data_IF_936746292703
#
_entry.id   IF_936746292703
#
_cell.length_a   1.000
_cell.length_b   1.000
_cell.length_c   1.000
_cell.angle_alpha   90.00
_cell.angle_beta   90.00
_cell.angle_gamma   90.00
#
_symmetry.space_group_name_H-M   'P 1'
#
loop_
_entity.id
_entity.type
_entity.pdbx_description
1 polymer ?
#
# COMPACT_ATOMS: atom_id res chain seq x y z
N UNK A 1 5.25 -11.08 -41.33
CA UNK A 1 4.61 -11.01 -40.46
C UNK A 1 4.41 -10.53 -39.16
N UNK A 2 3.74 -9.60 -39.02
CA UNK A 2 3.23 -8.27 -37.98
C UNK A 2 2.61 -9.12 -37.00
N UNK A 3 3.36 -9.15 -35.82
CA UNK A 3 2.84 -9.58 -34.89
C UNK A 3 2.40 -8.40 -33.51
N UNK A 4 1.19 -8.37 -33.73
CA UNK A 4 0.47 -7.29 -32.76
C UNK A 4 0.73 -7.26 -31.35
N UNK A 5 1.60 -7.13 -30.71
CA UNK A 5 1.62 -7.08 -29.46
C UNK A 5 0.71 -6.23 -28.27
N UNK A 6 -0.25 -6.50 -28.00
CA UNK A 6 -1.13 -5.92 -27.04
C UNK A 6 -0.22 -5.38 -25.25
N UNK A 7 -0.76 -4.09 -25.62
CA UNK A 7 -0.03 -3.25 -24.40
C UNK A 7 -1.20 -3.50 -22.86
N UNK A 8 -0.75 -3.71 -22.13
CA UNK A 8 -1.89 -3.74 -21.04
C UNK A 8 -1.15 -3.86 -19.44
N UNK A 9 -0.16 -3.74 -18.31
CA UNK A 9 -0.21 -3.99 -17.54
C UNK A 9 -0.12 -2.93 -16.09
N UNK A 10 0.78 -1.77 -16.93
CA UNK A 10 0.77 -0.77 -15.87
C UNK A 10 -1.03 -0.25 -15.44
N UNK A 11 -2.36 -0.31 -15.98
CA UNK A 11 -2.79 0.29 -15.30
C UNK A 11 -3.80 -0.64 -14.46
N UNK A 12 -3.18 -1.77 -14.64
CA UNK A 12 -3.61 -3.18 -13.71
C UNK A 12 -3.40 -2.68 -12.68
N UNK A 13 -2.37 -2.61 -11.73
CA UNK A 13 -1.54 -2.11 -10.18
C UNK A 13 -3.10 -1.03 -9.99
N UNK A 14 -2.92 -0.17 -10.55
CA UNK A 14 -3.49 1.37 -10.31
C UNK A 14 -5.10 1.14 -10.22
N UNK A 15 -5.50 0.19 -10.94
CA UNK A 15 -7.14 -0.09 -11.41
C UNK A 15 -7.19 -1.27 -10.23
N UNK A 16 -6.55 -1.90 -9.73
CA UNK A 16 -6.75 -3.17 -7.91
C UNK A 16 -6.47 -1.93 -7.15
N UNK A 17 -5.36 -1.13 -7.05
CA UNK A 17 -5.84 -0.11 -6.03
C UNK A 17 -6.72 0.75 -5.52
N UNK A 18 -8.02 1.32 -6.79
CA UNK A 18 -8.87 1.71 -6.82
C UNK A 18 -10.01 0.94 -6.69
N UNK A 19 -9.88 -0.36 -7.08
CA UNK A 19 -10.67 -0.94 -7.17
C UNK A 19 -11.27 -1.55 -5.38
N UNK A 20 -9.90 -1.86 -4.66
CA UNK A 20 -10.22 -2.05 -3.32
C UNK A 20 -10.17 -0.53 -2.50
N UNK A 21 -10.03 0.34 -2.97
CA UNK A 21 -10.25 1.33 -2.21
C UNK A 21 -11.79 1.79 -2.67
N UNK A 22 -12.76 1.45 -3.29
CA UNK A 22 -13.75 1.13 -3.80
C UNK A 22 -14.45 -0.08 -3.10
N UNK A 23 -14.24 -1.05 -2.92
CA UNK A 23 -14.32 -1.90 -1.99
C UNK A 23 -14.62 -1.77 -0.48
N UNK A 24 -13.56 -1.11 -0.22
CA UNK A 24 -13.50 -0.38 1.64
C UNK A 24 -14.65 0.31 1.68
N UNK A 25 -14.76 1.12 0.75
CA UNK A 25 -16.01 2.36 0.56
C UNK A 25 -17.00 1.78 0.97
N UNK A 26 -17.12 0.85 -0.43
CA UNK A 26 -18.85 0.02 0.17
C UNK A 26 -18.80 -0.65 1.31
N UNK A 27 -18.02 -1.59 2.06
CA UNK A 27 -18.25 -2.10 3.19
C UNK A 27 -18.27 -1.02 4.32
N UNK A 28 -17.24 0.17 4.61
CA UNK A 28 -18.17 0.84 5.57
C UNK A 28 -19.27 1.34 5.42
N UNK A 29 -19.63 2.27 4.16
CA UNK A 29 -21.05 2.58 3.83
C UNK A 29 -22.06 1.31 4.57
N UNK A 30 -22.25 0.17 4.29
CA UNK A 30 -22.85 -1.14 4.09
C UNK A 30 -22.74 -0.99 5.91
N UNK A 31 -21.68 -0.93 6.97
CA UNK A 31 -21.71 -1.38 8.15
C UNK A 31 -22.02 0.17 8.58
N UNK A 32 -21.91 1.44 8.30
CA UNK A 32 -22.76 2.94 8.92
C UNK A 32 -24.14 2.41 8.58
N UNK A 33 -25.08 2.17 7.27
CA UNK A 33 -26.19 2.21 7.36
C UNK A 33 -26.70 1.12 8.11
N UNK A 34 -26.33 0.19 8.45
CA UNK A 34 -26.66 -1.18 10.03
C UNK A 34 -26.36 -0.77 11.05
N UNK A 35 -25.75 -0.04 11.64
CA UNK A 35 -25.02 0.85 12.66
C UNK A 35 -26.60 1.72 13.50
N UNK A 36 -26.93 1.89 14.33
CA UNK A 36 -28.00 2.65 15.06
C UNK A 36 -26.78 3.77 15.26
N UNK A 37 -27.67 5.20 15.59
CA UNK A 37 -27.06 6.30 15.86
C UNK A 37 -26.62 6.52 16.92
N UNK A 38 -26.54 5.50 17.65
CA UNK A 38 -25.76 5.66 19.32
C UNK A 38 -24.82 4.77 19.25
N UNK A 39 -24.55 3.79 18.47
CA UNK A 39 -22.88 2.92 17.86
C UNK A 39 -22.21 3.62 17.02
N UNK A 40 -23.08 4.44 16.21
CA UNK A 40 -22.11 5.51 15.38
C UNK A 40 -21.55 6.36 16.01
N UNK A 41 -22.34 7.24 17.13
CA UNK A 41 -21.42 8.21 18.00
C UNK A 41 -20.36 7.01 18.74
N UNK A 42 -20.62 6.47 19.23
CA UNK A 42 -19.74 5.41 20.24
C UNK A 42 -18.16 4.85 18.86
N UNK A 43 -18.60 4.33 17.80
CA UNK A 43 -17.22 4.40 16.93
C UNK A 43 -16.48 5.34 16.56
N UNK A 44 -17.65 6.55 16.35
CA UNK A 44 -16.51 7.97 16.29
C UNK A 44 -15.88 8.46 17.62
N UNK A 45 -16.51 8.08 18.79
CA UNK A 45 -15.47 8.56 19.83
C UNK A 45 -14.39 7.62 20.01
N UNK A 46 -13.99 6.70 19.77
CA UNK A 46 -13.08 5.58 19.62
C UNK A 46 -12.08 5.98 18.44
N UNK A 47 -12.71 6.60 17.35
CA UNK A 47 -11.84 6.74 15.88
C UNK A 47 -11.05 7.83 16.34
N UNK A 48 -11.54 8.91 17.34
CA UNK A 48 -11.24 10.05 17.89
C UNK A 48 -10.25 10.35 18.39
N UNK A 49 -10.13 9.14 20.06
CA UNK A 49 -9.32 8.88 21.03
C UNK A 49 -8.36 7.99 20.02
N UNK A 50 -8.58 7.69 19.60
CA UNK A 50 -6.99 6.75 18.13
C UNK A 50 -6.52 7.86 17.77
N UNK A 51 -6.64 8.82 17.37
CA UNK A 51 -6.04 9.95 16.89
C UNK A 51 -6.32 9.53 15.17
N UNK A 52 -7.57 8.73 14.55
CA UNK A 52 -7.39 8.00 13.25
C UNK A 52 -8.61 9.46 12.50
N UNK A 53 -9.01 10.22 13.55
CA UNK A 53 -10.22 11.14 12.96
C UNK A 53 -9.90 12.66 13.16
N UNK A 54 -9.13 13.09 11.92
CA UNK A 54 -8.42 14.60 12.40
C UNK A 54 -9.13 15.68 12.46
N UNK A 55 -10.41 15.57 11.84
CA UNK A 55 -11.61 16.40 11.04
C UNK A 55 -12.65 16.10 11.47
N UNK A 56 -13.51 15.21 11.94
CA UNK A 56 -14.71 14.80 11.82
C UNK A 56 -15.50 14.42 10.66
N UNK A 57 -17.09 14.06 10.63
CA UNK A 57 -17.28 13.35 9.73
C UNK A 57 -17.48 13.47 8.42
N UNK A 58 -16.44 14.27 7.54
CA UNK A 58 -16.01 15.33 6.62
C UNK A 58 -15.25 13.81 6.07
N UNK A 59 -14.44 12.77 6.42
CA UNK A 59 -13.49 12.52 6.11
C UNK A 59 -13.84 11.16 4.74
N UNK A 60 -15.19 10.64 5.21
CA UNK A 60 -15.96 9.75 4.45
C UNK A 60 -16.29 10.38 2.71
N UNK A 61 -17.04 11.68 2.74
CA UNK A 61 -17.15 12.42 2.03
C UNK A 61 -15.70 13.19 1.11
N UNK A 62 -15.10 12.85 2.28
CA UNK A 62 -13.24 13.49 1.00
C UNK A 62 -12.82 12.24 0.57
N UNK A 63 -13.18 11.14 1.00
CA UNK A 63 -12.46 9.78 0.24
C UNK A 63 -13.41 9.53 -0.53
N UNK A 64 -14.54 9.85 -0.72
CA UNK A 64 -15.92 9.51 -2.01
C UNK A 64 -15.67 10.77 -3.13
N UNK A 65 -15.13 11.75 -3.14
CA UNK A 65 -14.48 12.82 -3.78
C UNK A 65 -13.27 12.73 -4.09
N UNK A 66 -12.23 12.08 -3.24
CA UNK A 66 -11.08 11.61 -3.75
C UNK A 66 -11.09 9.82 -4.62
N UNK A 67 -11.46 9.26 -4.30
CA UNK A 67 -12.24 8.19 -5.61
C UNK A 67 -12.93 8.83 -6.96
N UNK A 68 -13.55 9.60 -6.62
CA UNK A 68 -14.26 9.89 -8.15
C UNK A 68 -12.80 11.14 -8.86
N UNK A 69 -12.57 11.93 -8.06
CA UNK A 69 -11.60 12.05 -8.94
C UNK A 69 -10.44 11.08 -9.57
N UNK A 70 -10.37 10.34 -8.58
CA UNK A 70 -8.89 9.31 -9.28
C UNK A 70 -9.17 8.62 -10.36
N UNK A 71 -10.90 7.66 -10.40
CA UNK A 71 -11.42 7.31 -11.60
C UNK A 71 -11.73 8.47 -12.89
N UNK A 72 -12.26 9.59 -12.46
CA UNK A 72 -11.78 10.67 -13.50
C UNK A 72 -10.26 10.71 -14.34
N UNK A 73 -9.77 11.07 -13.49
CA UNK A 73 -8.05 10.83 -14.40
C UNK A 73 -8.05 9.48 -14.68
N UNK A 74 -7.95 8.73 -14.22
CA UNK A 74 -8.03 7.41 -14.71
C UNK A 74 -8.76 6.98 -16.23
N UNK A 75 -9.96 7.47 -16.23
CA UNK A 75 -10.81 7.43 -17.77
C UNK A 75 -10.39 8.30 -18.76
N UNK A 76 -9.73 8.93 -18.51
CA UNK A 76 -8.61 10.41 -19.43
C UNK A 76 -7.40 10.18 -19.68
N UNK A 77 -6.78 9.38 -18.24
CA UNK A 77 -5.30 8.38 -19.35
C UNK A 77 -5.34 7.40 -20.22
N UNK A 78 -6.68 6.64 -20.45
CA UNK A 78 -7.03 5.88 -21.40
C UNK A 78 -7.01 6.45 -22.87
N UNK A 79 -7.29 7.55 -22.74
CA UNK A 79 -7.33 8.20 -24.44
C UNK A 79 -6.85 8.29 -25.58
N UNK A 80 -5.21 8.28 -24.98
CA UNK A 80 -3.94 8.55 -26.12
C UNK A 80 -2.88 7.98 -25.46
N UNK A 81 -1.77 6.40 -25.86
CA UNK A 81 -0.95 6.52 -25.72
C UNK A 81 0.10 7.69 -25.96
N UNK A 82 0.92 8.11 -25.19
CA UNK A 82 2.17 8.70 -24.97
C UNK A 82 3.66 7.95 -24.94
N UNK A 83 4.80 7.97 -25.80
CA UNK A 83 5.57 7.05 -25.97
C UNK A 83 6.09 6.56 -24.17
N UNK A 84 6.40 5.75 -23.99
CA UNK A 84 6.61 5.39 -22.33
C UNK A 84 8.25 5.32 -22.85
N UNK A 85 9.05 5.83 -21.70
CA UNK A 85 10.25 5.46 -21.57
C UNK A 85 10.64 4.36 -20.18
N UNK A 86 10.50 3.34 -21.39
CA UNK A 86 11.25 1.69 -21.02
C UNK A 86 12.05 1.90 -20.29
N UNK A 87 13.36 2.83 -21.10
CA UNK A 87 14.94 2.71 -20.31
C UNK A 87 14.92 3.35 -18.70
N UNK A 88 14.20 4.47 -18.67
CA UNK A 88 13.73 5.02 -17.79
C UNK A 88 13.22 4.44 -16.30
N UNK A 89 12.37 3.45 -16.71
CA UNK A 89 11.12 2.42 -15.59
C UNK A 89 12.56 1.27 -15.54
N UNK A 90 12.96 0.61 -16.66
CA UNK A 90 14.24 -0.39 -15.88
C UNK A 90 15.16 0.12 -14.79
N UNK A 91 15.75 1.31 -15.17
CA UNK A 91 16.88 2.17 -14.24
C UNK A 91 16.24 2.29 -12.63
N UNK A 92 14.79 2.75 -12.81
CA UNK A 92 13.79 2.97 -11.89
C UNK A 92 13.61 1.92 -10.72
N UNK A 93 13.66 1.08 -11.46
CA UNK A 93 12.92 -0.86 -10.82
C UNK A 93 14.45 -1.01 -10.17
N UNK A 94 15.64 -0.89 -10.78
CA UNK A 94 16.71 -1.35 -9.94
C UNK A 94 16.88 -0.58 -9.11
N UNK A 95 16.85 0.71 -9.22
CA UNK A 95 17.36 1.36 -7.64
C UNK A 95 16.09 1.07 -6.84
N UNK A 96 14.79 0.97 -7.01
CA UNK A 96 14.01 0.01 -5.83
C UNK A 96 14.21 -1.01 -5.76
N UNK A 97 14.91 -2.08 -6.38
CA UNK A 97 14.93 -3.75 -6.06
C UNK A 97 16.39 -2.97 -4.63
N UNK A 98 17.23 -2.67 -5.30
CA UNK A 98 18.55 -2.16 -4.49
C UNK A 98 18.15 -1.55 -2.87
N UNK A 99 17.35 -0.70 -3.37
CA UNK A 99 17.01 0.41 -2.03
C UNK A 99 15.55 -0.82 -0.72
N UNK A 100 15.17 -2.06 -2.02
CA UNK A 100 14.41 -3.01 -1.29
C UNK A 100 15.54 -4.14 -0.28
N UNK A 101 16.59 -4.18 -1.32
CA UNK A 101 17.56 -5.25 -0.16
C UNK A 101 17.95 -4.66 0.49
N UNK A 102 18.59 -3.20 0.58
CA UNK A 102 19.12 -2.72 1.78
C UNK A 102 18.21 -2.67 2.95
N UNK A 103 16.77 -2.21 2.60
CA UNK A 103 15.60 -2.10 3.59
C UNK A 103 15.49 -3.77 4.17
N UNK A 104 15.42 -4.88 3.61
CA UNK A 104 15.83 -6.18 4.19
C UNK A 104 17.11 -6.27 4.85
N UNK A 105 17.90 -6.17 4.75
CA UNK A 105 19.26 -5.74 5.30
C UNK A 105 19.25 -5.35 6.69
N UNK A 106 18.61 -3.97 6.79
CA UNK A 106 18.46 -3.50 8.12
C UNK A 106 17.65 -4.25 8.85
N UNK A 107 16.35 -4.05 8.41
CA UNK A 107 15.22 -5.21 9.22
C UNK A 107 15.97 -6.34 9.49
N UNK A 108 16.46 -7.13 8.90
CA UNK A 108 17.07 -8.44 9.69
C UNK A 108 17.87 -8.17 10.72
N UNK A 109 18.69 -7.18 10.61
CA UNK A 109 19.43 -6.89 11.81
C UNK A 109 18.94 -6.51 13.01
N UNK A 110 17.81 -5.40 12.62
CA UNK A 110 17.00 -5.09 13.84
C UNK A 110 16.41 -6.17 14.65
N UNK A 111 15.32 -7.24 13.92
CA UNK A 111 14.97 -8.30 14.50
C UNK A 111 16.39 -9.11 15.44
N UNK A 112 17.33 -9.28 14.72
CA UNK A 112 18.42 -10.03 15.65
C UNK A 112 19.11 -9.64 17.17
N UNK A 113 18.57 -7.75 16.94
CA UNK A 113 19.46 -7.15 17.98
C UNK A 113 17.96 -7.11 19.13
N UNK A 114 16.70 -7.39 18.34
CA UNK A 114 15.40 -7.73 19.30
C UNK A 114 15.38 -8.87 20.14
N UNK A 115 16.07 -9.75 19.35
CA UNK A 115 15.96 -11.42 19.89
C UNK A 115 17.26 -11.70 20.70
N UNK A 116 18.13 -10.85 20.75
CA UNK A 116 18.86 -10.98 21.71
C UNK A 116 18.43 -9.86 23.12
N UNK A 117 17.64 -9.03 23.21
CA UNK A 117 17.53 -8.32 24.19
C UNK A 117 16.32 -9.15 25.37
N UNK A 118 16.90 -10.02 26.27
CA UNK A 118 16.66 -10.91 27.29
C UNK A 118 16.57 -9.83 28.65
N UNK A 119 15.47 -10.76 29.63
CA UNK A 119 16.07 -10.16 30.94
C UNK A 119 15.09 -8.58 31.29
N UNK A 120 14.17 -8.16 30.21
CA UNK A 120 13.76 -6.50 30.17
C UNK A 120 12.95 -6.45 31.35
N UNK A 121 12.23 -5.38 32.03
CA UNK A 121 11.43 -4.81 32.70
C UNK A 121 10.20 -5.29 31.82
N UNK A 122 8.94 -5.66 32.22
CA UNK A 122 7.62 -6.09 31.58
C UNK A 122 6.95 -4.67 30.56
N UNK A 123 7.58 -3.75 31.45
CA UNK A 123 6.59 -2.09 30.17
C UNK A 123 7.98 -1.78 29.46
N UNK A 124 9.19 -2.75 29.38
CA UNK A 124 9.95 -2.69 27.80
C UNK A 124 9.50 -3.63 27.13
N UNK A 125 9.36 -4.49 27.96
CA UNK A 125 8.50 -6.58 26.56
C UNK A 125 7.70 -5.68 25.89
N UNK A 126 6.74 -4.51 26.27
CA UNK A 126 5.73 -4.30 25.15
C UNK A 126 6.25 -3.37 23.64
N UNK A 127 7.24 -2.69 24.54
CA UNK A 127 7.93 -2.00 23.10
C UNK A 127 8.78 -2.67 21.89
N UNK A 128 9.32 -3.73 22.47
CA UNK A 128 10.17 -4.69 21.94
C UNK A 128 9.15 -5.66 21.05
N UNK A 129 8.15 -6.01 21.94
CA UNK A 129 7.11 -6.73 20.60
C UNK A 129 6.65 -5.88 19.85
N UNK A 130 6.28 -4.75 20.14
CA UNK A 130 5.64 -3.87 18.95
C UNK A 130 6.49 -3.48 17.95
N UNK A 131 7.88 -3.60 17.93
CA UNK A 131 8.99 -2.96 17.53
C UNK A 131 9.11 -4.41 16.38
N UNK A 132 9.65 -5.22 16.79
CA UNK A 132 9.41 -6.82 16.09
C UNK A 132 8.44 -7.36 15.12
N UNK A 133 7.00 -6.80 15.68
CA UNK A 133 6.08 -7.01 14.47
C UNK A 133 5.67 -5.88 13.81
N UNK A 134 6.21 -4.68 14.04
CA UNK A 134 6.96 -3.33 12.76
C UNK A 134 7.64 -4.38 11.73
N UNK A 135 8.56 -4.84 12.36
CA UNK A 135 9.93 -5.29 11.44
C UNK A 135 9.53 -6.54 10.72
N UNK A 136 9.18 -7.47 10.87
CA UNK A 136 8.63 -8.24 10.30
C UNK A 136 7.47 -7.95 9.57
N UNK A 137 6.65 -7.28 9.31
CA UNK A 137 5.56 -6.30 8.61
C UNK A 137 6.33 -5.52 7.59
N UNK A 138 7.35 -4.91 7.75
CA UNK A 138 8.20 -4.08 6.91
C UNK A 138 9.30 -5.43 6.46
N UNK A 139 9.86 -6.23 6.44
CA UNK A 139 10.43 -7.54 5.57
C UNK A 139 9.69 -7.90 5.28
N UNK A 140 8.39 -8.35 4.92
CA UNK A 140 7.02 -8.63 4.36
C UNK A 140 7.14 -7.97 2.97
N UNK A 141 6.69 -6.34 3.34
CA UNK A 141 6.62 -5.34 2.35
C UNK A 141 8.02 -5.48 1.34
N UNK A 142 9.45 -5.13 1.46
CA UNK A 142 10.33 -5.50 1.45
C UNK A 142 10.46 -6.64 0.29
N UNK A 143 9.96 -7.95 0.60
CA UNK A 143 10.65 -8.40 0.36
C UNK A 143 9.23 -8.89 -1.35
N UNK A 144 8.08 -8.23 -0.99
CA UNK A 144 6.71 -8.35 -2.20
C UNK A 144 7.47 -6.82 -3.25
N UNK A 145 8.19 -6.31 -2.55
CA UNK A 145 8.68 -4.94 -3.36
C UNK A 145 10.34 -5.76 -4.65
N UNK A 146 10.53 -6.85 -4.19
CA UNK A 146 11.78 -7.52 -4.97
C UNK A 146 10.92 -8.12 -5.73
N UNK A 147 10.18 -9.03 -5.22
CA UNK A 147 9.99 -9.99 -6.35
C UNK A 147 8.79 -8.90 -7.23
N UNK A 148 8.32 -8.00 -6.98
CA UNK A 148 7.35 -6.93 -8.46
C UNK A 148 8.74 -6.40 -8.79
N UNK A 149 9.91 -5.97 -8.78
CA UNK A 149 10.87 -5.40 -9.58
C UNK A 149 11.45 -6.28 -10.32
N UNK A 150 12.08 -7.67 -9.80
CA UNK A 150 11.91 -8.82 -10.95
C UNK A 150 10.79 -9.46 -11.34
N UNK A 151 9.75 -9.51 -11.20
CA UNK A 151 8.61 -9.00 -12.50
C UNK A 151 9.41 -7.98 -13.94
N UNK A 152 8.98 -6.61 -13.06
CA UNK A 152 9.83 -5.97 -14.52
C UNK A 152 10.24 -6.28 -14.92
N UNK A 153 11.75 -7.09 -14.70
CA UNK A 153 13.08 -7.66 -15.22
C UNK A 153 12.43 -8.28 -16.55
N UNK A 154 11.80 -9.56 -16.02
CA UNK A 154 11.53 -10.89 -16.34
C UNK A 154 10.30 -10.60 -18.04
N UNK A 155 9.50 -9.62 -17.97
CA UNK A 155 8.81 -8.90 -18.81
C UNK A 155 9.32 -8.05 -19.66
N UNK A 156 10.52 -7.44 -19.53
CA UNK A 156 11.03 -6.04 -20.01
C UNK A 156 12.46 -7.08 -21.21
N UNK A 157 12.63 -7.99 -20.28
CA UNK A 157 14.22 -8.80 -21.19
C UNK A 157 13.76 -9.96 -22.12
N UNK A 158 12.62 -10.16 -22.41
CA UNK A 158 12.28 -10.89 -23.54
C UNK A 158 11.87 -9.90 -24.58
N UNK A 159 12.48 -9.28 -24.93
CA UNK A 159 12.22 -8.23 -26.18
C UNK A 159 13.19 -8.42 -27.24
#
# INVERSE_FOLDING_TARGET
>A
MSARATTGAAPAATSQLLTELQHADAIIKSMLNAMTTEQKTKVHAQLDAAGVSGEGMTRANERGATITAALAVHAETSAEPGAVDVKGMCAQAEIIEMQAAHIRILLLALCERLDGMQGLPQAAVQAVNAASCFATCALRNASLIEDEAVGIYLEGGAA
#
